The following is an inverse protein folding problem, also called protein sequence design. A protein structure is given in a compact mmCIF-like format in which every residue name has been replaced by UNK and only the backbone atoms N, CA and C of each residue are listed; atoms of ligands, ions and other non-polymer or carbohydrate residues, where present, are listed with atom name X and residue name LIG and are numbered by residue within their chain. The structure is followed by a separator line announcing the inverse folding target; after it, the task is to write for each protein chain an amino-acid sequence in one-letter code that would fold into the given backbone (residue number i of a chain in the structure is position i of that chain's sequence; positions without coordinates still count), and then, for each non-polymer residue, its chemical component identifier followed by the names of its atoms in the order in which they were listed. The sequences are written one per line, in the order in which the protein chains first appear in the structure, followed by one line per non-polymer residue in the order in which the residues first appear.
data_IF_969588787725
#
_entry.id   IF_969588787725
#
_cell.length_a   1.000
_cell.length_b   1.000
_cell.length_c   1.000
_cell.angle_alpha   90.00
_cell.angle_beta   90.00
_cell.angle_gamma   90.00
#
_symmetry.space_group_name_H-M   'P 1'
#
loop_
_entity.id
_entity.type
_entity.pdbx_description
1 polymer ?
#
# COMPACT_ATOMS: atom_id res chain seq x y z
N UNK A 1 38.81 -2.86 13.93
CA UNK A 1 37.73 -1.91 14.20
C UNK A 1 37.08 -1.70 12.87
N UNK A 2 36.12 -2.75 12.34
CA UNK A 2 35.06 -2.52 10.55
C UNK A 2 34.27 -3.24 11.05
N UNK A 3 33.25 -3.77 11.80
CA UNK A 3 32.06 -3.90 11.98
C UNK A 3 31.16 -2.40 11.37
N UNK A 4 31.15 -1.32 11.66
CA UNK A 4 30.32 -0.30 11.87
C UNK A 4 29.76 0.04 10.80
N UNK A 5 30.82 0.37 9.30
CA UNK A 5 30.85 0.60 7.95
C UNK A 5 29.52 -0.27 7.30
N UNK A 6 29.22 -1.63 7.62
CA UNK A 6 28.35 -2.67 6.89
C UNK A 6 26.91 -2.33 7.21
N UNK A 7 26.89 -1.40 8.70
CA UNK A 7 25.86 -1.07 8.74
C UNK A 7 25.23 -0.21 8.35
N UNK A 8 25.45 0.91 7.96
CA UNK A 8 25.39 2.24 7.41
C UNK A 8 25.45 1.86 5.99
N UNK A 9 25.63 1.74 5.35
CA UNK A 9 25.08 0.68 4.43
C UNK A 9 23.53 -0.33 4.23
N UNK A 10 23.55 -1.11 4.46
CA UNK A 10 22.51 -1.17 4.81
C UNK A 10 21.34 -0.57 4.85
N UNK A 11 21.17 0.22 6.13
CA UNK A 11 19.89 1.22 6.39
C UNK A 11 20.22 2.45 4.93
N UNK A 12 20.64 2.33 4.34
CA UNK A 12 20.68 3.44 2.65
C UNK A 12 19.93 2.86 1.72
N UNK A 13 20.04 1.13 1.62
CA UNK A 13 19.26 0.47 0.67
C UNK A 13 17.38 0.59 1.21
N UNK A 14 17.23 0.78 2.07
CA UNK A 14 15.75 0.83 2.44
C UNK A 14 15.11 2.22 2.47
N UNK A 15 15.95 3.50 2.23
CA UNK A 15 15.28 4.27 1.67
C UNK A 15 14.94 4.95 0.65
N UNK A 16 15.41 4.23 0.00
CA UNK A 16 15.38 4.49 -1.51
C UNK A 16 14.05 4.31 -2.26
N UNK A 17 12.39 4.04 -1.61
CA UNK A 17 11.35 4.31 -2.01
C UNK A 17 11.26 5.70 -1.54
N UNK A 18 10.90 6.37 -2.54
CA UNK A 18 10.31 7.76 -1.67
C UNK A 18 8.66 7.37 -1.04
N UNK A 19 8.66 7.27 0.38
CA UNK A 19 6.95 7.11 0.29
C UNK A 19 5.99 7.94 -0.65
N UNK A 20 5.22 7.12 -1.35
CA UNK A 20 4.49 7.50 -2.04
C UNK A 20 3.99 8.49 -2.10
N UNK A 21 3.93 9.51 -1.16
CA UNK A 21 2.72 10.44 -0.74
C UNK A 21 3.69 11.21 0.76
N UNK A 22 4.97 11.00 0.88
CA UNK A 22 5.80 11.78 1.89
C UNK A 22 5.65 10.88 3.64
N UNK A 23 6.29 11.24 4.92
CA UNK A 23 6.42 10.66 5.63
C UNK A 23 5.25 9.83 6.48
N UNK A 24 4.25 9.70 6.11
CA UNK A 24 2.99 9.50 6.90
C UNK A 24 1.67 9.13 6.24
N UNK A 25 0.76 8.75 6.29
CA UNK A 25 -0.56 8.88 5.81
C UNK A 25 -1.50 9.10 6.80
N UNK A 26 -2.08 10.74 6.62
CA UNK A 26 -2.75 11.15 7.62
C UNK A 26 -4.17 10.57 7.31
N UNK A 27 -5.08 10.54 8.71
CA UNK A 27 -6.27 10.78 9.40
C UNK A 27 -7.71 10.72 8.28
N UNK A 28 -8.07 9.84 7.94
CA UNK A 28 -9.01 9.75 6.87
C UNK A 28 -8.95 9.63 5.30
N UNK A 29 -7.27 9.22 5.39
CA UNK A 29 -6.98 9.00 4.07
C UNK A 29 -7.37 7.35 3.67
N UNK A 30 -8.19 7.13 2.37
CA UNK A 30 -8.97 6.35 2.06
C UNK A 30 -7.96 5.37 1.57
N UNK A 31 -7.71 3.91 0.89
CA UNK A 31 -7.55 3.15 0.31
C UNK A 31 -8.17 2.28 -0.43
N UNK A 32 -8.54 2.66 -1.40
CA UNK A 32 -9.85 2.07 -2.77
C UNK A 32 -9.17 1.01 -3.70
N UNK A 33 -9.42 -0.32 -3.58
CA UNK A 33 -9.04 -0.97 -4.72
C UNK A 33 -9.66 -1.33 -6.02
N UNK A 34 -9.64 -0.74 -6.72
CA UNK A 34 -10.58 -1.14 -8.23
C UNK A 34 -9.63 -2.03 -9.20
N UNK A 35 -10.95 -2.73 -9.55
CA UNK A 35 -10.73 -3.51 -11.02
C UNK A 35 -9.65 -2.27 -12.11
N UNK A 36 -9.12 -3.01 -13.13
CA UNK A 36 -8.26 -2.03 -13.86
C UNK A 36 -9.17 -0.88 -14.77
N UNK A 37 -10.43 -1.08 -15.11
CA UNK A 37 -11.51 -0.73 -16.06
C UNK A 37 -12.46 0.40 -14.90
N UNK A 38 -12.17 0.05 -13.97
CA UNK A 38 -12.70 1.15 -12.40
C UNK A 38 -14.45 0.72 -12.20
N UNK A 39 -14.44 -0.95 -12.50
CA UNK A 39 -16.22 -1.26 -12.55
C UNK A 39 -16.61 -1.65 -10.99
N UNK A 40 -15.24 -2.88 -11.01
CA UNK A 40 -15.40 -3.71 -9.75
C UNK A 40 -14.96 -2.87 -8.53
N UNK A 41 -14.54 -2.51 -7.14
CA UNK A 41 -14.71 -2.32 -6.26
C UNK A 41 -14.29 -3.29 -5.30
N UNK A 42 -13.22 -3.74 -5.20
CA UNK A 42 -12.42 -4.97 -4.80
C UNK A 42 -12.67 -5.01 -2.97
N UNK A 43 -12.20 -3.60 -2.70
CA UNK A 43 -12.25 -3.33 -1.05
C UNK A 43 -12.03 -2.08 -1.27
N UNK A 44 -12.21 -1.35 0.20
CA UNK A 44 -12.04 0.06 0.50
C UNK A 44 -11.63 -0.03 2.03
N UNK A 45 -10.48 1.38 2.20
CA UNK A 45 -10.21 1.26 4.17
C UNK A 45 -9.90 2.50 4.12
N UNK A 46 -9.95 2.69 5.37
CA UNK A 46 -9.71 4.37 5.55
C UNK A 46 -8.63 4.26 6.78
N UNK A 47 -7.57 5.12 6.95
CA UNK A 47 -6.66 5.41 7.44
C UNK A 47 -7.28 6.11 9.00
N UNK A 48 -7.07 5.33 10.18
CA UNK A 48 -7.74 6.04 11.52
C UNK A 48 -6.66 5.83 12.55
N UNK A 49 -5.57 6.88 12.58
CA UNK A 49 -4.58 6.85 13.39
C UNK A 49 -3.69 5.97 12.92
N UNK A 50 -2.91 4.92 13.37
CA UNK A 50 -2.30 3.90 13.01
C UNK A 50 -3.51 2.14 12.48
N UNK A 51 -4.23 2.71 12.36
CA UNK A 51 -5.57 1.32 12.05
C UNK A 51 -5.67 1.73 10.61
N UNK A 52 -6.29 0.59 9.58
CA UNK A 52 -6.44 0.40 8.75
C UNK A 52 -7.83 -0.05 8.84
N UNK A 53 -9.16 0.69 8.65
CA UNK A 53 -10.31 0.44 8.81
C UNK A 53 -10.89 0.16 7.73
N UNK A 54 -11.95 -1.33 7.47
CA UNK A 54 -12.27 -1.58 6.17
C UNK A 54 -14.25 -0.51 6.43
N UNK A 55 -14.06 0.09 4.88
CA UNK A 55 -15.08 0.98 5.00
C UNK A 55 -16.10 -0.31 3.81
N UNK A 56 -15.93 -1.56 3.31
CA UNK A 56 -16.46 -2.15 2.63
C UNK A 56 -16.27 -3.69 3.21
N UNK A 57 -16.83 -5.05 2.99
CA UNK A 57 -16.53 -6.40 2.82
C UNK A 57 -15.43 -6.54 1.46
N UNK A 58 -14.53 -6.96 1.89
CA UNK A 58 -13.70 -6.92 0.50
C UNK A 58 -14.38 -8.14 -0.33
N UNK A 59 -14.11 -8.06 -1.63
CA UNK A 59 -14.54 -8.78 -3.22
C UNK A 59 -12.73 -9.24 -3.22
N UNK A 60 -13.18 -10.58 -2.78
CA UNK A 60 -10.97 -10.84 -3.47
C UNK A 60 -10.78 -10.69 -4.83
N UNK A 61 -10.11 -10.07 -5.71
CA UNK A 61 -9.82 -9.88 -6.57
C UNK A 61 -9.12 -11.70 -7.04
N UNK A 62 -8.84 -11.76 -8.27
CA UNK A 62 -7.92 -12.81 -8.78
C UNK A 62 -6.68 -12.96 -8.80
N UNK A 63 -5.76 -13.85 -8.16
CA UNK A 63 -4.50 -14.24 -7.94
C UNK A 63 -4.13 -13.63 -9.51
N UNK A 64 -2.86 -12.20 -9.73
CA UNK A 64 -2.55 -12.17 -11.26
C UNK A 64 -3.47 -11.23 -11.52
N UNK A 65 -4.43 -10.95 -11.37
CA UNK A 65 -4.99 -9.88 -11.65
C UNK A 65 -5.15 -8.09 -11.46
N UNK A 66 -4.59 -7.92 -12.95
CA UNK A 66 -4.45 -6.59 -12.70
C UNK A 66 -5.43 -5.13 -11.98
N UNK A 67 -4.81 -4.67 -10.87
CA UNK A 67 -6.22 -3.82 -10.13
C UNK A 67 -5.43 -1.89 -10.31
N UNK A 68 -5.88 -1.38 -9.66
CA UNK A 68 -5.75 0.12 -9.42
C UNK A 68 -6.32 0.48 -7.88
N UNK A 69 -4.71 0.52 -7.50
CA UNK A 69 -5.24 1.40 -6.02
C UNK A 69 -5.43 2.63 -6.29
N UNK A 70 -6.51 3.08 -5.87
CA UNK A 70 -6.77 4.85 -5.70
C UNK A 70 -6.73 4.75 -4.08
N UNK A 71 -5.48 5.89 -3.92
CA UNK A 71 -5.50 6.57 -2.61
C UNK A 71 -6.22 8.40 -2.47
N UNK A 72 -7.03 8.32 -2.08
CA UNK A 72 -7.52 9.46 -1.90
C UNK A 72 -7.48 10.02 -0.26
N UNK A 73 -6.37 11.28 -0.30
CA UNK A 73 -6.35 12.34 0.90
C UNK A 73 -7.40 12.91 1.19
N UNK A 74 -7.54 13.52 1.95
CA UNK A 74 -8.60 14.54 2.71
C UNK A 74 -8.22 15.93 1.90
N UNK A 75 -9.14 16.10 1.03
CA UNK A 75 -9.28 17.54 0.43
C UNK A 75 -8.33 17.40 -0.84
N UNK A 76 -7.80 15.99 -1.44
CA UNK A 76 -7.35 16.02 -2.49
C UNK A 76 -7.93 15.34 -3.66
N UNK A 77 -7.73 15.26 -5.02
CA UNK A 77 -7.99 14.27 -5.39
C UNK A 77 -7.28 12.83 -5.41
N UNK A 78 -8.03 11.88 -5.73
CA UNK A 78 -7.51 10.53 -5.44
C UNK A 78 -6.55 10.37 -6.46
N UNK A 79 -5.47 9.50 -6.52
CA UNK A 79 -4.05 8.85 -6.60
C UNK A 79 -4.34 7.74 -7.31
N UNK A 80 -3.98 7.14 -8.76
CA UNK A 80 -3.84 5.94 -8.67
C UNK A 80 -2.58 5.47 -9.06
N UNK A 81 -2.84 4.30 -8.66
CA UNK A 81 -1.13 3.30 -8.27
C UNK A 81 -1.58 1.74 -9.01
N UNK A 82 -0.93 1.69 -10.20
CA UNK A 82 -1.48 0.34 -10.67
C UNK A 82 -1.06 -0.87 -9.71
N UNK A 83 -1.75 -1.91 -10.01
CA UNK A 83 -0.71 -3.47 -9.20
C UNK A 83 -1.50 -4.36 -9.71
N UNK A 84 -0.97 -5.79 -8.79
CA UNK A 84 -1.55 -7.02 -9.19
C UNK A 84 -2.06 -7.40 -7.53
N UNK A 85 -2.94 -8.36 -8.05
CA UNK A 85 -3.26 -9.27 -6.82
C UNK A 85 -2.35 -10.45 -6.33
N UNK A 86 -1.89 -10.25 -5.37
CA UNK A 86 -1.55 -11.59 -4.74
C UNK A 86 -1.95 -11.93 -3.43
N UNK A 87 -2.94 -13.45 -3.41
CA UNK A 87 -2.73 -13.50 -1.62
C UNK A 87 -3.39 -13.33 -0.93
N UNK A 88 -4.21 -12.25 -1.09
CA UNK A 88 -4.31 -11.21 0.58
C UNK A 88 -3.79 -9.51 0.51
N UNK A 89 -2.92 -9.71 -0.71
CA UNK A 89 -1.74 -8.13 -0.87
C UNK A 89 -1.72 -7.96 -2.62
N UNK A 90 -1.69 -6.73 -2.48
CA UNK A 90 -1.33 -6.08 -3.67
C UNK A 90 -0.48 -5.59 -3.71
N UNK A 91 0.35 -5.91 -5.33
CA UNK A 91 1.82 -6.25 -5.30
C UNK A 91 1.51 -4.03 -6.31
N UNK A 92 2.32 -2.98 -5.77
CA UNK A 92 2.13 -1.94 -6.97
C UNK A 92 3.22 -1.93 -7.20
N UNK A 93 3.25 -1.61 -8.60
CA UNK A 93 4.25 -1.33 -9.87
C UNK A 93 4.57 0.11 -10.15
N UNK A 94 5.95 0.35 -9.86
CA UNK A 94 6.34 1.47 -9.65
C UNK A 94 7.74 1.13 -10.04
N UNK A 95 8.00 2.33 -11.54
CA UNK A 95 9.28 2.02 -11.85
C UNK A 95 10.30 0.55 -12.17
N UNK A 96 9.36 -0.30 -12.39
CA UNK A 96 9.77 -1.97 -13.06
C UNK A 96 9.89 -2.54 -11.65
N UNK A 97 9.48 -2.20 -10.53
CA UNK A 97 9.60 -2.73 -9.17
C UNK A 97 8.25 -3.13 -8.68
N UNK A 98 8.13 -4.20 -7.99
CA UNK A 98 6.87 -4.52 -7.50
C UNK A 98 6.74 -4.37 -5.89
N UNK A 99 5.80 -3.61 -5.32
CA UNK A 99 6.27 -3.57 -3.26
C UNK A 99 4.95 -3.86 -3.50
N UNK A 100 5.25 -4.62 -2.04
CA UNK A 100 4.10 -5.30 -1.49
C UNK A 100 3.11 -4.19 -1.10
N UNK A 101 2.22 -3.81 -0.76
CA UNK A 101 0.79 -2.61 -0.03
C UNK A 101 0.95 -3.11 1.35
N UNK A 102 1.05 -4.55 1.98
CA UNK A 102 0.41 -4.39 3.45
C UNK A 102 2.06 -3.74 3.69
N UNK A 103 3.21 -4.67 3.03
CA UNK A 103 4.71 -4.23 3.66
C UNK A 103 4.77 -2.80 3.94
N UNK A 104 4.50 -1.85 2.82
CA UNK A 104 4.51 0.08 2.96
C UNK A 104 3.88 0.26 3.98
N UNK A 105 2.13 -0.04 4.15
CA UNK A 105 1.35 0.19 5.18
C UNK A 105 2.40 -0.08 6.84
N UNK A 106 2.78 -0.84 6.33
CA UNK A 106 3.44 -1.84 8.19
C UNK A 106 5.02 -1.01 8.19
N UNK A 107 5.51 -1.19 7.07
CA UNK A 107 7.44 -0.80 7.74
C UNK A 107 7.45 0.89 7.14
N UNK A 108 6.59 1.73 6.03
CA UNK A 108 6.71 2.93 6.03
C UNK A 108 5.44 3.89 6.39
N UNK A 109 4.65 2.78 6.68
CA UNK A 109 3.75 4.07 6.94
C UNK A 109 3.02 3.87 8.71
N UNK A 110 4.04 2.65 9.26
CA UNK A 110 3.88 2.45 10.77
C UNK A 110 2.06 2.32 10.76
N UNK A 111 1.68 1.35 10.15
CA UNK A 111 -0.10 1.22 10.08
C UNK A 111 0.15 -0.39 10.85
N UNK A 112 -0.99 -0.76 11.19
CA UNK A 112 -1.15 -2.00 12.07
C UNK A 112 -2.74 -2.56 10.91
N UNK A 113 -2.14 -3.03 9.43
CA UNK A 113 -2.80 -3.83 8.97
C UNK A 113 -3.53 -5.20 9.20
N UNK A 114 -4.36 -5.44 8.65
CA UNK A 114 -4.08 -7.22 8.98
C UNK A 114 -3.34 -7.65 8.10
N UNK A 115 -2.90 -8.76 8.41
CA UNK A 115 -2.32 -9.88 7.68
C UNK A 115 -2.32 -10.22 6.47
N UNK A 116 -4.01 -10.33 5.74
CA UNK A 116 -4.47 -9.91 4.38
C UNK A 116 -5.23 -8.86 4.16
N UNK A 117 -5.40 -8.14 3.22
CA UNK A 117 -6.41 -7.47 3.05
C UNK A 117 -8.39 -8.26 2.47
N UNK A 118 -8.07 -9.60 2.30
CA UNK A 118 -9.18 -10.30 1.83
C UNK A 118 -8.64 -11.70 1.90
N UNK A 119 -9.68 -12.42 2.55
CA UNK A 119 -9.27 -14.17 3.00
C UNK A 119 -8.66 -14.93 1.96
#
# INVERSE_FOLDING_TARGET
MRPLALLVLLGLALAALPPLLGPSLPPGTELRLLSQDLRTLHGAWRVEGKRLLPLSPPVPPKVGQEVQLLLVLPGERPRPFPGVADRGDVLLVQDRERVSLLKLLKEVYGLTPPERLWP
#
